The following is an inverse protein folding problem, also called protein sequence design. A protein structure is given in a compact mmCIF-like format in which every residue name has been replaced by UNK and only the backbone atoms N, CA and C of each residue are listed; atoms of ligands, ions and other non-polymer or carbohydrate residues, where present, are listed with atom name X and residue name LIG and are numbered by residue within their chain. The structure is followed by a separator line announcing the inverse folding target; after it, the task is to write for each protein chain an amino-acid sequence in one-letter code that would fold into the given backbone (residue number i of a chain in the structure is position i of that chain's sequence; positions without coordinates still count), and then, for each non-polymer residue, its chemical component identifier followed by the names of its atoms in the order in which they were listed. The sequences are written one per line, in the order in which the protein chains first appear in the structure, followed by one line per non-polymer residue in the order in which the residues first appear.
data_IF_619508909263
#
_entry.id   IF_619508909263
#
_cell.length_a   1.000
_cell.length_b   1.000
_cell.length_c   1.000
_cell.angle_alpha   90.00
_cell.angle_beta   90.00
_cell.angle_gamma   90.00
#
_symmetry.space_group_name_H-M   'P 1'
#
loop_
_entity.id
_entity.type
_entity.pdbx_description
1 polymer ?
#
# COMPACT_ATOMS: atom_id res chain seq x y z
N UNK A 1 25.03 -24.22 11.10
CA UNK A 1 23.37 -24.38 10.14
C UNK A 1 21.93 -24.06 11.14
N UNK A 2 22.09 -22.86 10.90
CA UNK A 2 20.41 -21.76 11.04
C UNK A 2 19.40 -22.30 11.01
N UNK A 3 19.04 -22.78 11.71
CA UNK A 3 16.97 -23.19 11.95
C UNK A 3 16.39 -22.29 12.60
N UNK A 4 15.92 -21.08 12.52
CA UNK A 4 14.65 -20.41 12.93
C UNK A 4 13.46 -21.52 13.20
N UNK A 5 12.97 -21.52 14.05
CA UNK A 5 11.71 -21.99 14.06
C UNK A 5 10.50 -21.12 13.50
N UNK A 6 9.71 -21.56 12.98
CA UNK A 6 8.33 -21.42 12.05
C UNK A 6 7.53 -20.48 13.17
N UNK A 7 6.58 -19.37 12.40
CA UNK A 7 5.62 -18.21 13.24
C UNK A 7 4.75 -18.56 14.00
N UNK A 8 4.23 -17.79 15.15
CA UNK A 8 2.54 -17.50 15.35
C UNK A 8 2.67 -15.94 16.64
N UNK A 9 2.24 -15.00 15.84
CA UNK A 9 2.06 -13.21 16.16
C UNK A 9 0.73 -13.41 17.38
N UNK A 10 1.17 -12.70 18.74
CA UNK A 10 -0.24 -12.85 19.62
C UNK A 10 0.11 -11.13 19.41
N UNK A 11 -1.54 -10.32 19.39
CA UNK A 11 -1.96 -8.97 19.27
C UNK A 11 -2.03 -8.63 20.46
N UNK A 12 -1.97 -6.83 20.51
CA UNK A 12 -2.36 -5.73 21.38
C UNK A 12 -1.79 -4.21 21.43
N UNK A 13 -2.22 -3.66 21.78
CA UNK A 13 -3.79 -3.28 21.79
C UNK A 13 -4.36 -2.03 21.27
N UNK A 14 -5.28 -2.13 20.66
CA UNK A 14 -6.41 -0.54 20.41
C UNK A 14 -7.07 -0.28 21.18
N UNK A 15 -7.25 0.88 21.23
CA UNK A 15 -8.04 1.88 22.24
C UNK A 15 -9.70 0.93 22.69
N UNK A 16 -9.96 1.40 23.86
CA UNK A 16 -11.35 0.68 24.15
C UNK A 16 -12.24 0.89 23.35
N UNK A 17 -13.29 0.14 22.43
CA UNK A 17 -14.67 0.51 21.82
C UNK A 17 -15.31 1.10 22.47
N UNK A 18 -16.48 1.68 22.25
CA UNK A 18 -17.49 2.17 22.83
C UNK A 18 -18.32 1.27 23.31
N UNK A 19 -18.71 1.13 23.98
CA UNK A 19 -19.63 -0.63 24.48
C UNK A 19 -21.51 -0.20 24.55
N UNK A 20 -21.71 -0.72 23.63
CA UNK A 20 -23.59 -1.01 23.60
C UNK A 20 -23.16 -1.96 24.21
N UNK A 21 -24.26 -1.88 25.47
CA UNK A 21 -24.40 -3.03 25.55
C UNK A 21 -25.36 -3.62 25.25
N UNK A 22 -25.24 -4.94 24.79
CA UNK A 22 -26.98 -5.65 24.20
C UNK A 22 -27.33 -6.67 25.74
N UNK A 23 -28.57 -6.61 25.98
CA UNK A 23 -29.59 -7.09 26.89
C UNK A 23 -28.89 -8.30 27.37
N UNK A 24 -28.12 -9.36 26.83
CA UNK A 24 -27.58 -10.63 27.28
C UNK A 24 -26.70 -10.84 27.91
N UNK A 25 -26.00 -9.43 28.29
CA UNK A 25 -24.85 -9.38 29.17
C UNK A 25 -23.63 -10.10 28.45
N UNK A 26 -23.52 -10.38 27.20
CA UNK A 26 -22.24 -10.57 26.77
C UNK A 26 -21.71 -9.33 25.55
N UNK A 27 -20.84 -9.45 26.40
CA UNK A 27 -19.64 -8.50 25.79
C UNK A 27 -19.25 -9.15 24.34
N UNK A 28 -19.63 -8.68 22.83
CA UNK A 28 -19.58 -9.09 21.66
C UNK A 28 -18.15 -7.85 21.66
N UNK A 29 -16.64 -7.74 21.62
CA UNK A 29 -15.86 -7.33 21.09
C UNK A 29 -16.17 -6.96 19.42
N UNK A 30 -16.27 -6.20 18.55
CA UNK A 30 -16.04 -5.23 17.80
C UNK A 30 -15.40 -5.97 16.71
N UNK A 31 -15.28 -7.47 15.62
CA UNK A 31 -14.42 -8.32 15.16
C UNK A 31 -14.29 -7.06 14.12
N UNK A 32 -12.89 -7.21 14.60
CA UNK A 32 -11.87 -6.51 13.28
C UNK A 32 -12.30 -6.72 12.24
N UNK A 33 -13.05 -6.01 11.41
CA UNK A 33 -13.48 -6.36 9.57
C UNK A 33 -12.50 -6.27 9.15
N UNK A 34 -11.94 -7.61 8.96
CA UNK A 34 -11.38 -7.79 7.69
C UNK A 34 -11.08 -6.83 6.66
N UNK A 35 -10.11 -5.75 6.63
CA UNK A 35 -10.06 -4.95 5.63
C UNK A 35 -9.66 -6.21 4.53
N UNK A 36 -9.81 -5.72 3.14
CA UNK A 36 -9.31 -6.79 1.77
C UNK A 36 -7.62 -6.61 2.06
N UNK A 37 -7.57 -7.21 1.79
CA UNK A 37 -5.83 -7.65 1.35
C UNK A 37 -5.68 -6.40 0.73
N UNK A 38 -5.04 -4.95 0.87
CA UNK A 38 -4.62 -3.90 -0.07
C UNK A 38 -3.68 -4.18 -1.18
N UNK A 39 -3.94 -5.51 -1.95
CA UNK A 39 -3.11 -6.06 -3.05
C UNK A 39 -3.51 -6.76 -4.14
N UNK A 40 -3.85 -6.08 -5.30
CA UNK A 40 -4.29 -7.36 -6.45
C UNK A 40 -3.33 -8.31 -6.50
N UNK A 41 -4.05 -9.13 -7.30
CA UNK A 41 -2.68 -10.23 -8.16
C UNK A 41 -1.78 -9.67 -9.41
N UNK A 42 -2.07 -8.36 -9.85
CA UNK A 42 -1.08 -7.75 -10.79
C UNK A 42 -0.39 -6.68 -9.73
N UNK A 43 -0.61 -6.61 -8.47
CA UNK A 43 0.85 -5.55 -7.89
C UNK A 43 1.72 -6.31 -6.94
N UNK A 44 3.03 -5.68 -6.74
CA UNK A 44 3.84 -6.52 -5.95
C UNK A 44 3.25 -5.88 -4.67
N UNK A 45 3.65 -6.46 -3.81
CA UNK A 45 3.08 -6.05 -1.96
C UNK A 45 5.23 -6.09 -1.67
N UNK A 46 5.40 -5.01 -1.10
CA UNK A 46 6.90 -4.32 -0.86
C UNK A 46 6.55 -4.26 0.77
N UNK A 47 7.46 -5.20 1.58
CA UNK A 47 7.53 -4.75 2.93
C UNK A 47 9.12 -4.77 3.27
N UNK A 48 10.19 -5.26 2.48
CA UNK A 48 11.52 -4.75 2.80
C UNK A 48 12.20 -3.88 1.75
N UNK A 49 13.28 -3.06 2.47
CA UNK A 49 14.21 -2.22 1.25
C UNK A 49 14.63 -3.03 0.51
N UNK A 50 15.18 -4.04 0.47
CA UNK A 50 15.50 -5.21 -0.60
C UNK A 50 14.31 -5.05 -1.91
N UNK A 51 13.24 -6.01 -1.17
CA UNK A 51 12.00 -5.80 -2.06
C UNK A 51 11.58 -4.72 -2.90
N UNK A 52 12.16 -3.62 -2.62
CA UNK A 52 11.61 -2.50 -2.82
C UNK A 52 12.61 -1.92 -4.05
N UNK A 53 13.73 -2.11 -3.59
CA UNK A 53 14.79 -2.01 -4.68
C UNK A 53 15.21 -2.81 -5.77
N UNK A 54 14.61 -3.95 -5.45
CA UNK A 54 14.78 -5.00 -6.32
C UNK A 54 13.90 -4.91 -7.80
N UNK A 55 12.56 -4.30 -6.76
CA UNK A 55 11.24 -4.66 -7.82
C UNK A 55 11.41 -2.91 -8.91
N UNK A 56 12.24 -1.57 -8.15
CA UNK A 56 12.38 -1.30 -9.15
C UNK A 56 13.95 -1.63 -10.04
N UNK A 57 14.52 -2.59 -9.60
CA UNK A 57 15.74 -2.77 -10.92
C UNK A 57 15.39 -3.41 -11.93
N UNK A 58 14.01 -4.52 -11.31
CA UNK A 58 13.64 -5.07 -12.39
C UNK A 58 12.60 -4.66 -13.55
N UNK A 59 12.41 -3.64 -12.98
CA UNK A 59 10.84 -2.40 -13.70
C UNK A 59 11.32 -1.46 -14.22
N UNK A 60 13.04 -1.52 -14.16
CA UNK A 60 13.70 -0.11 -15.02
C UNK A 60 13.25 0.11 -16.24
N UNK A 61 12.69 -0.97 -17.00
CA UNK A 61 12.42 -0.72 -18.57
C UNK A 61 10.86 -0.09 -18.62
N UNK A 62 10.04 0.31 -17.56
CA UNK A 62 8.71 0.52 -17.14
C UNK A 62 9.02 1.67 -16.26
N UNK A 63 7.89 2.45 -16.33
CA UNK A 63 6.95 3.36 -15.07
C UNK A 63 6.63 2.52 -14.04
N UNK A 64 7.35 2.58 -13.01
CA UNK A 64 6.55 2.18 -11.63
C UNK A 64 6.45 2.98 -10.77
N UNK A 65 4.92 2.67 -10.62
CA UNK A 65 4.22 3.76 -9.84
C UNK A 65 3.42 2.69 -8.08
N UNK A 66 4.66 3.10 -6.92
CA UNK A 66 4.45 2.78 -6.15
C UNK A 66 3.35 3.42 -4.97
N UNK A 67 2.41 2.65 -4.44
CA UNK A 67 1.49 3.26 -3.12
C UNK A 67 1.85 2.89 -1.99
N UNK A 68 2.88 4.05 -1.16
CA UNK A 68 2.67 3.84 0.24
C UNK A 68 1.86 4.11 1.07
N UNK A 69 1.39 2.99 1.74
CA UNK A 69 0.24 2.52 2.58
C UNK A 69 0.74 1.40 3.98
N UNK A 70 -0.34 1.69 4.78
CA UNK A 70 -0.38 0.44 5.55
C UNK A 70 -2.03 -0.07 5.49
N UNK A 71 -2.01 -1.76 5.89
CA UNK A 71 -3.64 -2.03 5.79
C UNK A 71 -4.32 -1.30 7.57
N UNK A 72 -3.71 -0.99 8.28
CA UNK A 72 -4.62 0.17 9.27
C UNK A 72 -4.73 1.51 8.96
N UNK A 73 -4.39 1.73 7.25
CA UNK A 73 -4.81 2.84 7.22
C UNK A 73 -5.99 3.17 6.33
N UNK A 74 -7.19 4.01 6.92
CA UNK A 74 -8.81 3.90 6.62
C UNK A 74 -8.76 4.41 5.89
N UNK A 75 -8.16 5.81 5.14
CA UNK A 75 -7.57 6.41 3.67
C UNK A 75 -7.40 5.21 2.79
N UNK A 76 -6.66 4.42 3.19
CA UNK A 76 -5.73 3.96 1.94
C UNK A 76 -6.80 2.75 1.86
N UNK A 77 -7.63 2.12 2.41
CA UNK A 77 -8.38 1.08 2.16
C UNK A 77 -9.70 1.95 1.34
N UNK A 78 -10.56 3.25 1.69
CA UNK A 78 -11.33 3.83 1.25
C UNK A 78 -10.72 3.85 -0.71
N UNK A 79 -9.56 4.27 -0.82
CA UNK A 79 -9.14 4.68 -1.88
C UNK A 79 -8.43 2.99 -2.63
N UNK A 80 -8.42 2.29 -2.29
CA UNK A 80 -7.99 0.60 -2.65
C UNK A 80 -8.66 0.57 -3.99
N UNK A 81 -10.40 1.21 -4.05
CA UNK A 81 -10.88 0.72 -5.31
C UNK A 81 -10.91 0.95 -6.72
N UNK A 82 -10.43 2.27 -6.34
CA UNK A 82 -10.08 3.65 -7.36
C UNK A 82 -8.62 3.41 -7.28
N UNK A 83 -7.85 2.82 -7.06
CA UNK A 83 -6.48 2.68 -7.13
C UNK A 83 -6.23 0.95 -7.88
N UNK A 84 -7.08 0.33 -7.87
CA UNK A 84 -7.30 -1.16 -8.26
C UNK A 84 -7.86 -0.70 -9.73
N UNK A 85 -8.46 -0.02 -9.88
CA UNK A 85 -9.75 0.48 -11.43
C UNK A 85 -8.32 1.29 -11.95
N UNK A 86 -7.67 2.12 -11.41
CA UNK A 86 -7.05 3.16 -11.94
C UNK A 86 -5.35 2.05 -12.90
N UNK A 87 -5.36 1.02 -11.62
CA UNK A 87 -3.72 0.19 -12.27
C UNK A 87 -4.32 -0.79 -13.66
N UNK A 88 -5.62 -0.39 -13.56
CA UNK A 88 -6.40 -1.77 -14.86
C UNK A 88 -6.20 -0.63 -15.95
N UNK A 89 -6.88 0.66 -15.79
CA UNK A 89 -6.78 1.23 -16.98
C UNK A 89 -5.36 1.56 -17.60
N UNK A 90 -4.70 1.95 -16.52
CA UNK A 90 -2.94 1.78 -17.48
C UNK A 90 -2.20 0.99 -16.57
N UNK A 91 -2.53 0.05 -17.50
CA UNK A 91 -2.13 -1.63 -17.66
C UNK A 91 -0.50 -1.63 -17.64
N UNK A 92 0.52 -0.71 -18.56
CA UNK A 92 1.40 -0.61 -19.54
C UNK A 92 2.34 0.09 -17.84
N UNK A 93 2.01 0.34 -17.39
CA UNK A 93 3.04 0.70 -15.97
C UNK A 93 2.69 -0.42 -14.72
N UNK A 94 3.83 -0.29 -14.22
CA UNK A 94 4.01 -1.20 -12.78
C UNK A 94 3.62 -0.91 -11.81
N UNK A 95 2.85 -1.66 -11.12
CA UNK A 95 1.73 -1.31 -9.59
C UNK A 95 2.37 -2.13 -8.53
N UNK A 96 2.73 -1.41 -7.32
CA UNK A 96 3.17 -1.89 -6.10
C UNK A 96 2.56 -1.31 -4.96
N UNK A 97 2.50 -1.97 -3.97
CA UNK A 97 1.98 -1.56 -2.66
C UNK A 97 3.12 -1.55 -1.48
N UNK A 98 3.79 -0.87 -0.89
CA UNK A 98 4.57 -0.17 0.01
C UNK A 98 4.24 -0.43 1.45
N UNK A 99 4.71 -1.24 2.52
CA UNK A 99 4.01 -0.66 3.59
C UNK A 99 5.10 -0.11 4.11
N UNK A 100 4.47 0.69 4.95
CA UNK A 100 5.46 2.00 5.55
C UNK A 100 5.80 1.56 6.78
N UNK A 101 5.32 0.37 7.81
CA UNK A 101 5.95 -0.03 8.94
C UNK A 101 6.77 -0.23 9.33
N UNK A 102 7.19 -1.14 8.02
CA UNK A 102 8.21 -2.21 7.56
C UNK A 102 9.64 -1.61 6.66
N UNK A 103 9.55 -1.24 5.77
CA UNK A 103 10.35 -0.10 5.00
C UNK A 103 11.09 0.90 5.88
N UNK A 104 12.28 0.94 5.44
CA UNK A 104 12.46 2.62 6.42
C UNK A 104 13.55 3.28 5.70
N UNK A 105 14.40 2.57 4.15
CA UNK A 105 14.91 3.67 3.79
C UNK A 105 13.86 4.05 2.37
N UNK A 106 13.44 3.44 1.83
CA UNK A 106 12.41 3.81 0.87
C UNK A 106 11.09 4.50 1.33
N UNK A 107 10.63 4.66 2.73
CA UNK A 107 9.67 5.25 3.26
C UNK A 107 10.16 6.71 3.64
N UNK A 108 11.70 6.78 3.32
CA UNK A 108 12.14 8.72 3.87
C UNK A 108 11.59 9.56 2.77
N UNK A 109 11.04 10.49 3.39
CA UNK A 109 10.23 11.76 2.77
C UNK A 109 8.83 11.55 2.26
N UNK A 110 8.15 9.91 2.70
CA UNK A 110 6.56 10.15 3.15
C UNK A 110 6.29 10.61 4.15
N UNK A 111 5.18 11.45 4.36
CA UNK A 111 4.66 12.01 4.99
C UNK A 111 3.45 11.70 5.58
N UNK A 112 2.22 11.07 4.70
CA UNK A 112 1.32 10.61 5.36
C UNK A 112 1.13 9.68 4.01
N UNK A 113 -0.21 8.94 4.36
CA UNK A 113 -0.47 7.91 3.52
C UNK A 113 -2.15 8.23 3.63
N UNK A 114 -2.59 7.80 1.75
CA UNK A 114 -1.84 7.36 1.17
C UNK A 114 -0.76 8.42 0.23
N UNK A 115 0.35 7.85 -0.52
CA UNK A 115 1.22 8.48 -0.83
C UNK A 115 1.55 7.42 -2.28
N UNK A 116 1.76 8.14 -3.53
CA UNK A 116 1.85 7.38 -4.60
C UNK A 116 3.38 8.15 -5.39
N UNK A 117 4.43 7.43 -5.57
CA UNK A 117 5.32 7.31 -5.69
C UNK A 117 5.46 6.89 -7.45
N UNK A 118 6.08 7.73 -8.33
CA UNK A 118 6.53 7.17 -9.65
C UNK A 118 7.72 7.23 -10.10
N UNK A 119 8.56 5.71 -10.95
CA UNK A 119 9.83 6.02 -10.83
C UNK A 119 9.84 5.23 -12.55
N UNK A 120 11.23 5.88 -12.77
CA UNK A 120 11.31 5.79 -13.81
C UNK A 120 13.10 5.81 -14.16
N UNK A 121 13.50 4.14 -14.56
CA UNK A 121 14.72 3.80 -14.45
C UNK A 121 15.27 3.93 -12.89
N UNK A 122 14.53 2.52 -12.26
CA UNK A 122 14.99 3.80 -10.89
C UNK A 122 14.96 4.54 -9.83
N UNK A 123 14.51 5.98 -10.66
CA UNK A 123 14.81 7.19 -9.81
C UNK A 123 13.42 7.40 -9.69
N UNK A 124 13.25 8.18 -8.80
CA UNK A 124 11.82 9.22 -8.19
C UNK A 124 11.63 10.32 -9.23
N UNK A 125 10.48 10.05 -10.42
CA UNK A 125 10.65 11.37 -11.15
C UNK A 125 8.96 12.31 -10.87
N UNK A 126 7.91 11.26 -10.49
CA UNK A 126 6.98 12.62 -9.44
C UNK A 126 6.23 11.76 -8.58
N UNK A 127 5.52 12.61 -7.94
CA UNK A 127 4.45 12.09 -6.76
C UNK A 127 3.03 12.64 -6.51
N UNK A 128 2.64 11.94 -6.26
CA UNK A 128 0.87 12.72 -5.92
C UNK A 128 1.07 12.46 -4.13
N UNK A 129 0.08 13.22 -3.70
CA UNK A 129 -0.33 12.84 -1.82
C UNK A 129 -1.63 12.87 -2.48
N UNK A 130 -1.55 12.22 -1.02
CA UNK A 130 -3.39 12.06 -0.81
C UNK A 130 -4.26 11.01 -1.63
N UNK A 131 -5.34 11.07 -1.40
CA UNK A 131 -6.17 10.34 -2.30
C UNK A 131 -7.21 10.88 -2.89
N UNK A 132 -6.95 11.26 -4.18
CA UNK A 132 -8.00 12.30 -4.65
C UNK A 132 -7.50 11.78 -6.46
N UNK A 133 -8.88 11.76 -6.75
CA UNK A 133 -8.69 10.56 -7.99
C UNK A 133 -8.22 11.11 -8.99
N UNK A 134 -8.77 12.28 -9.51
CA UNK A 134 -8.44 13.06 -10.69
C UNK A 134 -6.90 13.60 -10.66
N UNK A 135 -6.24 13.92 -9.72
CA UNK A 135 -5.08 14.26 -9.55
C UNK A 135 -4.18 12.62 -9.76
N UNK A 136 -4.52 11.76 -8.97
CA UNK A 136 -3.96 10.25 -9.50
C UNK A 136 -3.58 9.97 -11.03
N UNK A 137 -5.27 10.41 -11.28
CA UNK A 137 -5.47 9.66 -12.85
C UNK A 137 -4.79 10.40 -13.74
N UNK A 138 -4.30 12.05 -13.99
CA UNK A 138 -3.71 12.79 -14.73
C UNK A 138 -2.66 12.50 -14.75
N UNK A 139 -1.65 12.38 -13.67
CA UNK A 139 -0.13 11.55 -13.24
C UNK A 139 -0.18 10.80 -14.07
N UNK A 140 -0.91 9.26 -13.79
CA UNK A 140 -0.90 8.18 -14.41
C UNK A 140 -0.81 8.67 -16.12
N UNK A 141 -1.63 8.82 -16.23
CA UNK A 141 -1.59 9.44 -18.19
C UNK A 141 -0.25 9.74 -18.54
N UNK A 142 0.06 10.98 -17.48
CA UNK A 142 1.51 11.76 -18.10
C UNK A 142 2.50 10.74 -17.87
N UNK A 143 2.52 9.89 -17.25
CA UNK A 143 3.29 9.24 -17.55
C UNK A 143 3.30 7.56 -17.51
N UNK A 144 1.73 7.26 -18.66
CA UNK A 144 1.73 5.89 -19.51
C UNK A 144 1.92 6.23 -21.08
N UNK A 145 2.10 7.39 -21.26
CA UNK A 145 2.84 7.31 -22.68
C UNK A 145 4.58 7.25 -22.66
N UNK A 146 4.70 5.78 -22.98
CA UNK A 146 6.78 6.19 -23.04
C UNK A 146 6.91 6.40 -24.96
N UNK A 147 7.72 7.22 -24.89
CA UNK A 147 8.13 7.48 -26.02
C UNK A 147 9.39 6.58 -26.26
#
# INVERSE_FOLDING_TARGET
MTGYPTYSWPSRPLQPPTVTIVADGTFKQPQPKERPSMIANHMAGLRTDDEFYGYLHENKANTAVVQFGASWCTKCAEFFPTWYKLSKEFSQLKYAVAQVDTLKDAVAGVRYSPTFHFYRNGKLVDRVLGKEQQRLADHLWLHSDSD
#
